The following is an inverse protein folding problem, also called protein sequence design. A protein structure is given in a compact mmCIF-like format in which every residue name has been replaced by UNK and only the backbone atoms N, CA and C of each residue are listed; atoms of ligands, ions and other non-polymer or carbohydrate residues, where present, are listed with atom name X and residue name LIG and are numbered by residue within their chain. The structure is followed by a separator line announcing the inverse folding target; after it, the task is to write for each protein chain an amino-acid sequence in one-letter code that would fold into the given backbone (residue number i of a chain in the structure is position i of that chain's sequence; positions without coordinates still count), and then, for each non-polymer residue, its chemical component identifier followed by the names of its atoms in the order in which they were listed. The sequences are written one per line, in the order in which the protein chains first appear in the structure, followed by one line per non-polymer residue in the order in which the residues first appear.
data_IF_225504785157
#
_entry.id   IF_225504785157
#
_cell.length_a   1.000
_cell.length_b   1.000
_cell.length_c   1.000
_cell.angle_alpha   90.00
_cell.angle_beta   90.00
_cell.angle_gamma   90.00
#
_symmetry.space_group_name_H-M   'P 1'
#
loop_
_entity.id
_entity.type
_entity.pdbx_description
1 polymer ?
#
# COMPACT_ATOMS: atom_id res chain seq x y z
N UNK A 1 -17.84 -13.29 9.00
CA UNK A 1 -18.01 -11.60 9.16
C UNK A 1 -19.19 -10.94 9.53
N UNK A 2 -19.41 -10.61 10.14
CA UNK A 2 -20.42 -10.27 10.82
C UNK A 2 -21.05 -8.60 9.78
N UNK A 3 -22.46 -8.59 9.64
CA UNK A 3 -22.87 -7.17 8.67
C UNK A 3 -22.93 -6.09 10.15
N UNK A 4 -21.78 -5.53 10.36
CA UNK A 4 -21.83 -4.07 10.73
C UNK A 4 -22.71 -3.29 10.71
N UNK A 5 -23.54 -3.02 9.61
CA UNK A 5 -24.49 -2.44 9.01
C UNK A 5 -26.04 -3.06 10.41
N UNK A 6 -26.15 -4.67 10.33
CA UNK A 6 -26.89 -4.72 11.64
C UNK A 6 -26.61 -4.14 13.01
N UNK A 7 -25.31 -4.06 13.05
CA UNK A 7 -24.89 -3.05 14.62
C UNK A 7 -25.28 -2.02 14.22
N UNK A 8 -25.82 -1.36 13.57
CA UNK A 8 -25.53 0.37 13.63
C UNK A 8 -24.61 0.68 12.91
N UNK A 9 -23.62 0.42 12.33
CA UNK A 9 -22.20 1.00 11.92
C UNK A 9 -22.67 1.46 10.47
N UNK A 10 -22.36 2.92 9.88
CA UNK A 10 -22.65 3.48 8.50
C UNK A 10 -21.24 3.32 7.84
N UNK A 11 -21.30 3.14 6.34
CA UNK A 11 -20.39 3.37 5.94
C UNK A 11 -20.33 5.33 5.66
N UNK A 12 -19.25 5.41 5.57
CA UNK A 12 -19.29 7.17 5.30
C UNK A 12 -19.05 7.66 4.23
N UNK A 13 -19.76 8.77 3.67
CA UNK A 13 -19.30 8.98 2.24
C UNK A 13 -17.68 9.32 1.67
N UNK A 14 -17.65 8.30 0.91
CA UNK A 14 -16.43 8.41 0.37
C UNK A 14 -16.22 9.70 -0.33
N UNK A 15 -17.17 10.73 -0.79
CA UNK A 15 -17.05 12.15 -1.13
C UNK A 15 -16.82 12.97 0.11
N UNK A 16 -16.66 12.76 1.52
CA UNK A 16 -15.94 13.25 2.42
C UNK A 16 -14.65 13.52 2.36
N UNK A 17 -14.03 12.67 2.05
CA UNK A 17 -12.68 12.76 1.56
C UNK A 17 -12.07 12.19 3.22
N UNK A 18 -10.56 12.86 3.05
CA UNK A 18 -9.94 13.14 4.30
C UNK A 18 -10.65 14.03 5.17
N UNK A 19 -10.64 14.58 6.29
CA UNK A 19 -11.09 15.95 6.92
C UNK A 19 -9.91 16.28 7.23
N UNK A 20 -10.07 16.92 8.10
CA UNK A 20 -8.23 17.44 8.74
C UNK A 20 -7.87 16.84 9.69
N UNK A 21 -8.77 15.90 10.39
CA UNK A 21 -8.00 15.30 11.90
C UNK A 21 -7.97 13.56 11.09
N UNK A 22 -7.82 13.09 9.84
CA UNK A 22 -7.65 12.31 9.11
C UNK A 22 -6.37 12.43 8.74
N UNK A 23 -5.95 13.62 8.14
CA UNK A 23 -4.88 14.30 7.59
C UNK A 23 -3.70 14.97 8.46
N UNK A 24 -4.25 15.18 9.67
CA UNK A 24 -3.25 15.87 10.92
C UNK A 24 -2.54 14.37 10.99
N UNK A 25 -3.19 13.27 11.57
CA UNK A 25 -2.85 11.71 11.56
C UNK A 25 -2.14 11.68 11.02
N UNK A 26 -2.43 11.28 9.66
CA UNK A 26 -1.39 11.04 8.72
C UNK A 26 -0.05 12.21 8.65
N UNK A 27 -0.26 13.37 8.72
CA UNK A 27 1.20 14.05 8.57
C UNK A 27 2.24 13.94 9.64
N UNK A 28 1.32 13.41 11.23
CA UNK A 28 1.88 13.27 12.68
C UNK A 28 2.80 12.08 11.68
N UNK A 29 2.57 10.95 11.41
CA UNK A 29 3.17 9.51 11.39
C UNK A 29 4.01 9.88 10.07
N UNK A 30 3.63 10.50 9.22
CA UNK A 30 4.33 10.63 8.21
C UNK A 30 5.78 11.56 8.73
N UNK A 31 5.38 12.57 9.46
CA UNK A 31 6.92 13.19 9.71
C UNK A 31 7.90 12.23 10.70
N UNK A 32 6.92 11.33 12.05
CA UNK A 32 7.96 10.14 12.54
C UNK A 32 8.83 9.81 12.03
N UNK A 33 8.03 8.88 10.62
CA UNK A 33 9.09 8.08 9.67
C UNK A 33 9.92 8.64 9.32
N UNK A 34 10.01 9.93 8.51
CA UNK A 34 10.72 10.81 8.31
C UNK A 34 11.91 11.21 9.23
N UNK A 35 11.81 11.44 10.33
CA UNK A 35 12.55 11.89 11.28
C UNK A 35 13.33 10.73 11.87
N UNK A 36 12.45 9.50 11.80
CA UNK A 36 13.66 7.88 12.13
C UNK A 36 14.14 7.53 10.87
N UNK A 37 14.24 7.65 9.36
CA UNK A 37 14.46 7.55 8.39
C UNK A 37 15.95 8.52 8.81
N UNK A 38 15.23 9.25 8.68
CA UNK A 38 17.16 9.98 9.14
C UNK A 38 17.81 9.77 10.16
N UNK A 39 17.50 9.49 11.23
CA UNK A 39 18.44 8.85 12.29
C UNK A 39 18.99 7.61 12.06
N UNK A 40 17.78 6.93 11.48
CA UNK A 40 18.51 5.31 10.61
C UNK A 40 20.02 5.70 9.70
N UNK A 41 19.79 6.39 8.83
CA UNK A 41 20.48 7.24 8.23
C UNK A 41 22.04 7.32 8.66
N UNK A 42 21.93 8.29 9.81
CA UNK A 42 22.61 9.09 10.79
C UNK A 42 23.81 7.13 11.43
N UNK A 43 22.59 6.75 11.98
CA UNK A 43 23.24 5.66 13.00
C UNK A 43 24.14 4.44 11.94
N UNK A 44 23.42 4.15 10.87
CA UNK A 44 23.49 2.72 9.66
C UNK A 44 23.06 3.30 8.48
N UNK A 45 23.61 3.84 7.73
CA UNK A 45 23.76 4.54 6.10
C UNK A 45 23.42 3.31 5.48
N UNK A 46 24.01 2.48 5.90
CA UNK A 46 24.11 1.17 4.41
C UNK A 46 22.49 0.14 4.78
N UNK A 47 21.79 0.40 5.35
CA UNK A 47 20.36 -0.06 5.31
C UNK A 47 19.39 1.18 4.03
N UNK A 48 19.98 2.01 4.05
CA UNK A 48 19.57 3.30 3.32
C UNK A 48 20.12 3.89 2.08
N UNK A 49 21.32 3.70 2.05
CA UNK A 49 22.13 3.50 0.57
C UNK A 49 21.41 2.64 -0.54
N UNK A 50 21.34 1.11 0.17
CA UNK A 50 20.94 0.14 -1.06
C UNK A 50 19.40 0.70 -1.42
N UNK A 51 18.62 1.47 -0.71
CA UNK A 51 17.03 2.24 -1.21
C UNK A 51 17.88 2.89 -2.74
N UNK A 52 18.80 3.72 -2.64
CA UNK A 52 19.20 5.08 -3.60
C UNK A 52 19.92 4.47 -4.43
N UNK A 53 20.69 3.64 -4.69
CA UNK A 53 22.21 3.60 -5.42
C UNK A 53 21.75 2.42 -7.05
N UNK A 54 21.21 1.39 -6.94
CA UNK A 54 20.71 0.37 -7.59
C UNK A 54 19.24 0.71 -8.58
N UNK A 55 19.18 1.30 -9.23
CA UNK A 55 17.79 1.74 -10.02
C UNK A 55 17.05 -0.14 -10.23
N UNK A 56 17.86 -0.92 -10.27
CA UNK A 56 18.01 -2.54 -10.47
C UNK A 56 17.04 -2.94 -9.02
N UNK A 57 17.58 -2.61 -7.93
CA UNK A 57 17.15 -3.27 -6.72
C UNK A 57 16.13 -2.56 -6.34
N UNK A 58 16.18 -0.99 -6.65
CA UNK A 58 15.12 -0.14 -5.96
C UNK A 58 13.54 -0.43 -6.67
N UNK A 59 13.77 -0.81 -8.19
CA UNK A 59 12.70 -1.50 -8.97
C UNK A 59 12.49 -2.81 -7.85
N UNK A 60 13.03 -3.90 -8.28
CA UNK A 60 12.93 -5.33 -7.41
C UNK A 60 11.77 -5.03 -5.81
N UNK A 61 13.22 -4.21 -5.19
CA UNK A 61 12.11 -4.02 -3.82
C UNK A 61 10.91 -3.34 -4.18
N UNK A 62 10.95 -2.34 -5.22
CA UNK A 62 9.38 -1.59 -5.10
C UNK A 62 8.34 -2.51 -5.73
N UNK A 63 9.05 -3.29 -6.62
CA UNK A 63 7.93 -4.86 -6.93
C UNK A 63 7.33 -5.72 -6.10
N UNK A 64 8.65 -5.95 -5.09
CA UNK A 64 7.96 -5.91 -4.32
C UNK A 64 7.16 -6.08 -2.96
N UNK A 65 7.41 -4.89 -2.86
CA UNK A 65 6.96 -3.91 -1.87
C UNK A 65 5.06 -4.12 -2.31
N UNK A 66 5.18 -3.08 -3.33
CA UNK A 66 3.76 -3.35 -4.27
C UNK A 66 3.12 -4.69 -4.74
N UNK A 67 3.57 -5.49 -4.71
CA UNK A 67 3.22 -7.29 -5.12
C UNK A 67 2.55 -7.69 -3.70
N UNK A 68 3.45 -7.61 -2.79
CA UNK A 68 3.69 -8.20 -1.30
C UNK A 68 2.01 -7.58 -0.59
N UNK A 69 2.11 -6.14 -0.76
CA UNK A 69 0.65 -5.30 -0.13
C UNK A 69 -0.45 -6.32 -0.97
N UNK A 70 -0.74 -6.35 -2.58
CA UNK A 70 -1.52 -7.07 -3.41
C UNK A 70 -1.96 -8.45 -2.81
N UNK A 71 -0.49 -9.18 -2.10
CA UNK A 71 -0.75 -10.54 -1.92
C UNK A 71 -1.97 -10.38 -0.15
N UNK A 72 -1.04 -9.85 0.32
CA UNK A 72 -2.02 -9.41 1.45
C UNK A 72 -3.21 -9.07 1.42
N UNK A 73 -3.57 -8.25 0.29
CA UNK A 73 -5.10 -7.54 -0.13
C UNK A 73 -5.72 -8.88 -0.72
N UNK A 74 -5.11 -9.86 -1.54
CA UNK A 74 -5.80 -10.66 -1.90
C UNK A 74 -6.08 -12.00 -0.99
N UNK A 75 -5.38 -12.42 0.00
CA UNK A 75 -5.76 -13.25 1.12
C UNK A 75 -7.10 -12.91 2.00
N UNK A 76 -6.62 -11.27 2.18
CA UNK A 76 -7.84 -10.69 3.18
C UNK A 76 -9.36 -10.65 2.56
N UNK A 77 -9.30 -11.18 1.44
CA UNK A 77 -10.55 -11.22 0.42
C UNK A 77 -11.00 -12.76 -0.14
N UNK A 78 -10.14 -13.38 0.13
CA UNK A 78 -10.41 -14.84 -0.38
C UNK A 78 -12.16 -15.03 0.49
N UNK A 79 -12.13 -15.12 1.85
CA UNK A 79 -13.30 -15.65 2.27
C UNK A 79 -14.13 -14.61 2.40
N UNK A 80 -14.04 -13.25 1.38
CA UNK A 80 -15.47 -12.77 1.32
C UNK A 80 -16.35 -12.34 -0.29
N UNK A 81 -17.28 -13.53 -0.21
CA UNK A 81 -17.79 -13.66 -1.25
C UNK A 81 -18.79 -12.08 -2.08
N UNK A 82 -18.71 -11.23 -1.57
CA UNK A 82 -19.03 -9.64 -2.07
C UNK A 82 -17.89 -8.74 -2.69
N UNK A 83 -16.54 -9.48 -2.67
CA UNK A 83 -15.46 -8.83 -3.06
C UNK A 83 -14.96 -9.39 -4.04
N UNK A 84 -15.66 -10.67 -4.93
CA UNK A 84 -15.29 -11.88 -5.63
C UNK A 84 -14.54 -11.10 -6.96
N UNK A 85 -15.25 -9.74 -7.09
CA UNK A 85 -14.41 -8.88 -8.61
C UNK A 85 -12.81 -8.36 -8.57
N UNK A 86 -13.05 -7.95 -7.17
CA UNK A 86 -12.19 -7.32 -6.83
C UNK A 86 -10.83 -7.72 -6.65
N UNK A 87 -11.43 -9.26 -5.65
CA UNK A 87 -9.95 -10.84 -5.57
C UNK A 87 -9.66 -11.36 -7.08
N UNK A 88 -10.74 -11.30 -8.09
CA UNK A 88 -10.45 -11.53 -9.56
C UNK A 88 -9.28 -10.76 -10.41
N UNK A 89 -9.61 -9.55 -9.52
CA UNK A 89 -8.81 -8.05 -10.74
C UNK A 89 -7.44 -8.30 -10.23
N UNK A 90 -7.42 -8.32 -8.72
CA UNK A 90 -6.37 -8.44 -8.15
C UNK A 90 -5.43 -9.41 -8.47
N UNK A 91 -6.16 -10.90 -8.25
CA UNK A 91 -5.33 -11.94 -8.82
C UNK A 91 -4.86 -12.09 -10.26
N UNK A 92 -5.52 -11.49 -11.30
CA UNK A 92 -5.31 -11.34 -12.87
C UNK A 92 -4.28 -10.63 -12.84
N UNK A 93 -3.97 -9.58 -12.22
CA UNK A 93 -3.34 -8.32 -12.34
C UNK A 93 -1.78 -8.73 -11.99
N UNK A 94 -1.31 -9.96 -10.98
CA UNK A 94 -0.50 -10.43 -10.15
C UNK A 94 0.05 -11.45 -11.33
N UNK A 95 -1.12 -12.09 -11.36
CA UNK A 95 -0.76 -13.27 -12.65
C UNK A 95 0.22 -12.69 -14.37
N UNK A 96 -0.67 -12.05 -14.20
CA UNK A 96 -0.43 -10.96 -15.86
C UNK A 96 0.98 -10.18 -15.46
N UNK A 97 1.52 -9.82 -14.17
CA UNK A 97 2.54 -8.84 -13.96
C UNK A 97 2.16 -7.52 -14.40
N UNK A 98 0.50 -7.57 -14.80
CA UNK A 98 0.18 -6.09 -15.62
C UNK A 98 0.27 -4.83 -14.69
N UNK A 99 -0.33 -5.10 -13.64
CA UNK A 99 0.44 -3.95 -12.69
C UNK A 99 1.58 -3.27 -12.24
N UNK A 100 2.75 -4.08 -12.31
CA UNK A 100 3.77 -3.84 -12.72
C UNK A 100 4.14 -2.82 -13.73
N UNK A 101 3.50 -3.57 -15.17
CA UNK A 101 4.02 -2.61 -16.39
C UNK A 101 3.44 -1.43 -16.44
N UNK A 102 1.94 -0.84 -15.67
CA UNK A 102 1.56 -0.08 -15.80
C UNK A 102 2.17 1.00 -14.25
N UNK A 103 2.34 0.94 -13.35
CA UNK A 103 3.55 1.48 -12.47
C UNK A 103 4.83 2.25 -13.25
N UNK A 104 5.46 1.20 -13.87
CA UNK A 104 6.73 1.73 -14.52
C UNK A 104 6.20 2.87 -15.61
N UNK A 105 5.37 2.38 -16.53
CA UNK A 105 4.61 3.54 -17.25
C UNK A 105 4.45 4.91 -16.78
N UNK A 106 3.71 4.98 -15.79
CA UNK A 106 3.89 5.99 -14.90
C UNK A 106 4.67 7.00 -14.22
N UNK A 107 5.73 6.13 -14.28
CA UNK A 107 7.46 6.34 -13.55
C UNK A 107 8.17 7.31 -14.97
N UNK A 108 7.89 6.68 -16.12
CA UNK A 108 8.39 7.73 -17.41
C UNK A 108 7.83 8.89 -17.90
#
# INVERSE_FOLDING_TARGET
LEDLKALGFEMVDRRKLLDFDHCKLFAEASAKLHAFAIALNKKNPELITSFGNDKKKSDDMTKLFLCSNLIYMSAYLEDKPLYKKQFDAINKSMKNNTFWTMFKEMRG
#
